data_IF_761311824823
#
_entry.id   IF_761311824823
#
_cell.length_a   1.000
_cell.length_b   1.000
_cell.length_c   1.000
_cell.angle_alpha   90.00
_cell.angle_beta   90.00
_cell.angle_gamma   90.00
#
_symmetry.space_group_name_H-M   'P 1'
#
loop_
_entity.id
_entity.type
_entity.pdbx_description
1 polymer ?
#
# COMPACT_ATOMS: atom_id res chain seq x y z
N UNK A 1 26.64 -46.91 -39.41
CA UNK A 1 25.09 -47.10 -39.48
C UNK A 1 24.87 -47.36 -37.64
N UNK A 2 23.67 -46.79 -37.15
CA UNK A 2 23.23 -45.37 -36.91
C UNK A 2 22.97 -45.42 -35.50
N UNK A 3 23.06 -44.17 -34.61
CA UNK A 3 22.23 -43.36 -34.34
C UNK A 3 21.05 -43.37 -33.48
N UNK A 4 20.73 -42.84 -32.55
CA UNK A 4 19.60 -42.20 -31.56
C UNK A 4 19.37 -43.26 -30.28
N UNK A 5 20.46 -42.63 -28.97
CA UNK A 5 19.52 -41.39 -28.59
C UNK A 5 18.16 -41.67 -27.58
N UNK A 6 18.07 -41.78 -26.05
CA UNK A 6 17.30 -41.43 -25.52
C UNK A 6 17.89 -41.39 -24.00
N UNK A 7 18.51 -40.25 -23.54
CA UNK A 7 18.54 -39.76 -21.90
C UNK A 7 17.07 -40.27 -21.35
N UNK A 8 16.97 -40.56 -20.27
CA UNK A 8 16.07 -40.30 -19.21
C UNK A 8 16.55 -40.97 -18.00
N UNK A 9 17.97 -40.80 -17.58
CA UNK A 9 17.98 -41.35 -15.88
C UNK A 9 18.08 -39.79 -15.07
N UNK A 10 17.43 -39.82 -14.01
CA UNK A 10 17.27 -39.20 -13.12
C UNK A 10 15.81 -37.89 -13.21
N UNK A 11 14.64 -38.81 -12.59
CA UNK A 11 13.02 -38.00 -12.46
C UNK A 11 12.55 -38.98 -11.26
N UNK A 12 13.50 -39.61 -10.20
CA UNK A 12 13.19 -40.24 -9.16
C UNK A 12 14.01 -40.29 -7.98
N UNK A 13 14.06 -38.76 -7.53
CA UNK A 13 14.21 -38.42 -6.51
C UNK A 13 14.20 -37.27 -6.11
N UNK A 14 13.20 -36.67 -6.12
CA UNK A 14 13.02 -35.53 -5.22
C UNK A 14 11.81 -35.67 -4.23
N UNK A 15 13.12 -36.10 -2.78
CA UNK A 15 12.50 -35.99 -1.75
C UNK A 15 11.65 -35.60 -1.41
N UNK A 16 10.13 -35.92 -0.99
CA UNK A 16 9.01 -34.82 -0.38
C UNK A 16 9.45 -34.50 1.24
N UNK A 17 10.30 -33.37 0.91
CA UNK A 17 10.82 -32.58 2.41
C UNK A 17 9.30 -32.18 2.56
N UNK A 18 8.26 -32.91 3.07
CA UNK A 18 6.92 -32.13 3.16
C UNK A 18 7.19 -31.04 4.80
N UNK A 19 7.59 -30.09 4.20
CA UNK A 19 7.79 -28.94 5.30
C UNK A 19 6.41 -29.01 6.42
N UNK A 20 6.33 -29.74 7.93
CA UNK A 20 5.60 -29.60 8.30
C UNK A 20 4.30 -28.72 8.74
N UNK A 21 3.56 -29.14 7.96
CA UNK A 21 2.09 -28.05 7.89
C UNK A 21 1.44 -28.21 9.33
N UNK A 22 2.39 -27.35 10.42
CA UNK A 22 1.69 -27.28 11.70
C UNK A 22 0.17 -25.93 11.45
N UNK A 23 -0.55 -26.42 11.34
CA UNK A 23 -1.64 -25.74 11.01
C UNK A 23 -1.92 -25.98 12.60
N UNK A 24 -1.73 -25.15 13.59
CA UNK A 24 -2.17 -24.76 14.74
C UNK A 24 -3.88 -24.52 14.68
N UNK A 25 -4.68 -25.45 15.11
CA UNK A 25 -6.02 -25.23 15.07
C UNK A 25 -6.31 -24.32 16.61
N UNK A 26 -6.27 -22.76 15.97
CA UNK A 26 -6.37 -21.64 16.97
C UNK A 26 -5.79 -21.02 16.24
N UNK A 27 -5.86 -19.96 15.43
CA UNK A 27 -5.90 -18.41 14.87
C UNK A 27 -5.85 -18.78 13.39
N UNK A 28 -7.10 -17.69 12.58
CA UNK A 28 -7.39 -17.53 11.90
C UNK A 28 -6.15 -16.88 10.78
N UNK A 29 -4.78 -17.17 11.01
CA UNK A 29 -4.34 -16.27 10.26
C UNK A 29 -2.70 -17.15 9.13
N UNK A 30 -3.11 -16.90 8.14
CA UNK A 30 -2.15 -18.09 6.97
C UNK A 30 -0.57 -16.71 7.01
N UNK A 31 0.61 -17.29 7.01
CA UNK A 31 1.86 -17.03 6.89
C UNK A 31 2.43 -17.92 6.22
N UNK A 32 2.72 -16.85 4.95
CA UNK A 32 4.04 -18.28 4.33
C UNK A 32 4.90 -16.87 3.66
N UNK A 33 6.43 -17.60 3.85
CA UNK A 33 7.26 -16.98 3.79
C UNK A 33 8.34 -17.61 2.73
N UNK A 34 8.53 -17.31 1.33
CA UNK A 34 9.36 -17.55 0.17
C UNK A 34 9.97 -17.67 -0.73
N UNK A 35 11.48 -17.40 -0.98
CA UNK A 35 12.66 -16.57 -2.00
C UNK A 35 12.24 -14.79 -1.88
N UNK A 36 12.16 -14.31 -1.29
CA UNK A 36 11.77 -13.08 -0.17
C UNK A 36 10.30 -12.72 -0.50
N UNK A 37 9.20 -13.31 -0.79
CA UNK A 37 7.77 -12.96 -0.94
C UNK A 37 7.27 -13.34 0.73
N UNK A 38 6.96 -12.31 1.18
CA UNK A 38 5.89 -12.74 2.18
C UNK A 38 3.94 -12.72 1.68
N UNK A 39 3.75 -13.64 2.15
CA UNK A 39 2.28 -13.58 2.24
C UNK A 39 1.66 -13.70 3.61
N UNK A 40 0.59 -12.63 3.85
CA UNK A 40 -0.12 -12.60 4.98
C UNK A 40 -1.44 -12.80 4.83
N UNK A 41 -2.38 -13.75 5.48
CA UNK A 41 -3.75 -14.16 5.41
C UNK A 41 -4.53 -13.62 6.83
N UNK A 42 -5.26 -12.95 6.81
CA UNK A 42 -5.94 -13.13 8.07
C UNK A 42 -7.85 -13.55 7.31
N UNK A 43 -8.26 -13.16 7.81
CA UNK A 43 -10.10 -13.32 7.87
C UNK A 43 -10.67 -11.90 6.84
N UNK A 44 -9.96 -10.84 6.98
CA UNK A 44 -10.28 -9.55 6.34
C UNK A 44 -9.59 -9.35 5.13
N UNK A 45 -8.19 -9.86 5.16
CA UNK A 45 -6.89 -9.37 3.78
C UNK A 45 -6.07 -9.97 3.76
N UNK A 46 -5.74 -10.19 2.33
CA UNK A 46 -4.98 -10.86 2.41
C UNK A 46 -3.88 -10.48 1.33
N UNK A 47 -2.67 -9.85 1.73
CA UNK A 47 -0.97 -9.26 1.52
C UNK A 47 -0.37 -10.13 0.72
N UNK A 48 0.48 -9.78 -0.07
CA UNK A 48 1.76 -10.16 -0.49
C UNK A 48 2.50 -9.09 -0.50
N UNK A 49 3.96 -9.10 0.08
CA UNK A 49 4.85 -8.17 -0.60
C UNK A 49 6.29 -8.97 -0.98
N UNK A 50 6.95 -8.26 -2.20
CA UNK A 50 8.09 -8.63 -2.50
C UNK A 50 9.30 -7.86 -2.19
N UNK A 51 10.33 -8.34 -1.93
CA UNK A 51 11.58 -7.51 -1.09
C UNK A 51 12.81 -8.17 -2.23
N UNK A 52 12.92 -9.10 -2.91
CA UNK A 52 14.11 -9.16 -2.97
C UNK A 52 14.81 -8.65 -4.10
N UNK A 53 15.33 -7.44 -4.07
CA UNK A 53 16.23 -6.37 -4.89
C UNK A 53 15.57 -6.05 -5.84
N UNK A 54 13.94 -5.22 -5.44
CA UNK A 54 12.89 -4.65 -6.04
C UNK A 54 12.53 -3.95 -5.18
N UNK A 55 12.28 -2.74 -5.38
CA UNK A 55 11.14 -1.71 -5.32
C UNK A 55 10.25 -2.12 -4.32
N UNK A 56 9.95 -1.52 -3.28
CA UNK A 56 8.60 -1.60 -2.13
C UNK A 56 7.80 -1.82 -3.45
N UNK A 57 7.02 -3.32 -3.67
CA UNK A 57 5.53 -3.66 -4.36
C UNK A 57 4.64 -4.57 -3.37
N UNK A 58 3.57 -3.83 -3.12
CA UNK A 58 2.13 -4.72 -2.10
C UNK A 58 1.36 -5.01 -2.94
N UNK A 59 1.04 -6.38 -2.70
CA UNK A 59 -0.58 -6.84 -3.44
C UNK A 59 -1.05 -7.37 -2.20
N UNK A 60 -2.44 -6.56 -2.29
CA UNK A 60 -3.65 -6.91 -1.27
C UNK A 60 -4.57 -7.36 -2.43
N UNK A 61 -6.17 -8.22 -1.27
CA UNK A 61 -7.01 -8.92 -1.54
C UNK A 61 -7.86 -9.28 -0.69
N UNK A 62 -9.44 -8.99 -1.22
CA UNK A 62 -10.16 -9.56 -0.32
C UNK A 62 -9.76 -11.98 -0.33
N UNK A 63 -9.57 -12.34 1.25
CA UNK A 63 -9.35 -13.31 0.90
C UNK A 63 -10.93 -14.58 1.00
N UNK A 64 -11.40 -13.42 0.91
CA UNK A 64 -13.15 -14.62 0.49
C UNK A 64 -13.93 -14.18 -0.84
N UNK A 65 -12.75 -13.40 -1.50
CA UNK A 65 -13.44 -13.21 -3.10
C UNK A 65 -11.96 -12.46 -4.03
N UNK A 66 -11.13 -13.91 -3.71
CA UNK A 66 -9.83 -13.87 -4.62
C UNK A 66 -9.86 -13.38 -5.94
N UNK A 67 -10.78 -12.62 -6.64
CA UNK A 67 -10.83 -12.36 -8.06
C UNK A 67 -10.39 -11.60 -8.43
N UNK A 68 -9.33 -10.15 -8.03
CA UNK A 68 -9.24 -9.05 -8.18
C UNK A 68 -7.61 -8.83 -6.86
N UNK A 69 -6.95 -8.70 -7.57
CA UNK A 69 -5.50 -8.38 -6.68
C UNK A 69 -4.73 -6.59 -7.25
N UNK A 70 -5.16 -5.97 -6.18
CA UNK A 70 -4.58 -4.77 -6.11
C UNK A 70 -3.40 -4.54 -6.02
N UNK A 71 -2.45 -4.01 -6.69
CA UNK A 71 -1.15 -3.55 -6.52
C UNK A 71 -0.59 -1.92 -6.28
N UNK A 72 -0.10 -1.71 -5.59
CA UNK A 72 0.75 -0.20 -5.22
C UNK A 72 2.02 -0.43 -6.04
N UNK A 73 2.90 0.35 -6.32
CA UNK A 73 3.91 0.36 -7.04
C UNK A 73 4.37 1.96 -6.56
N UNK A 74 5.59 2.02 -5.86
CA UNK A 74 5.95 3.56 -5.94
C UNK A 74 6.58 4.07 -6.73
N UNK A 75 6.49 4.91 -7.63
CA UNK A 75 7.14 5.35 -9.00
C UNK A 75 8.25 6.38 -8.90
N UNK A 76 8.23 7.75 -7.96
CA UNK A 76 8.98 8.77 -7.71
C UNK A 76 8.50 9.37 -6.87
N UNK A 77 9.20 10.51 -6.39
CA UNK A 77 9.52 11.46 -5.30
C UNK A 77 10.17 12.84 -6.21
N UNK A 78 9.60 13.67 -6.36
CA UNK A 78 9.78 15.24 -7.08
C UNK A 78 9.61 16.36 -5.83
N UNK A 79 10.63 17.31 -6.25
CA UNK A 79 9.98 18.66 -5.85
C UNK A 79 9.01 19.44 -6.74
N UNK A 80 8.05 20.26 -6.10
CA UNK A 80 7.00 20.47 -7.55
C UNK A 80 6.47 22.58 -7.24
N UNK A 81 7.03 23.14 -7.55
CA UNK A 81 5.84 24.04 -7.39
C UNK A 81 4.33 24.10 -7.14
N UNK A 82 3.86 24.53 -6.61
CA UNK A 82 2.26 24.69 -6.19
C UNK A 82 1.98 26.08 -6.71
N UNK A 83 1.54 25.69 -8.13
CA UNK A 83 1.15 27.09 -8.91
C UNK A 83 0.06 27.50 -8.65
N UNK A 84 -1.07 27.26 -8.01
CA UNK A 84 -2.28 27.51 -8.01
C UNK A 84 -3.00 27.70 -6.22
N UNK A 85 -1.59 27.34 -5.83
CA UNK A 85 -1.46 27.03 -4.46
C UNK A 85 -2.20 26.74 -3.12
N UNK A 86 -2.93 25.41 -3.94
CA UNK A 86 -3.57 24.68 -2.78
C UNK A 86 -3.47 23.60 -2.36
N UNK A 87 -1.97 23.35 -2.27
CA UNK A 87 -1.42 22.77 -1.66
C UNK A 87 -0.88 21.17 -2.47
N UNK A 88 -1.68 20.78 -2.94
CA UNK A 88 -1.77 19.42 -4.07
C UNK A 88 -0.93 19.62 -5.58
N UNK A 89 -0.42 18.51 -5.44
CA UNK A 89 0.24 18.43 -6.68
C UNK A 89 -0.74 18.18 -8.41
N UNK A 90 -0.88 19.20 -9.06
CA UNK A 90 -1.67 18.95 -10.05
C UNK A 90 -1.18 18.71 -11.23
N UNK A 91 -1.24 17.57 -12.00
CA UNK A 91 0.00 17.65 -13.36
C UNK A 91 -0.99 18.48 -14.34
N UNK A 92 0.15 18.76 -14.85
CA UNK A 92 -0.41 19.85 -16.57
C UNK A 92 -0.57 21.25 -15.75
N UNK A 93 -1.23 21.51 -14.35
CA UNK A 93 -0.99 22.92 -13.65
C UNK A 93 0.29 22.79 -12.97
N UNK A 94 1.35 22.37 -12.31
CA UNK A 94 2.27 22.45 -11.64
C UNK A 94 3.22 22.04 -12.31
N UNK A 95 4.70 22.47 -12.03
CA UNK A 95 5.64 22.35 -12.48
C UNK A 95 6.61 21.71 -11.49
N UNK A 96 6.88 20.36 -12.29
CA UNK A 96 8.25 19.64 -11.45
C UNK A 96 9.50 20.32 -11.46
N UNK A 97 10.26 20.71 -10.17
CA UNK A 97 11.44 21.13 -9.94
C UNK A 97 12.56 20.13 -10.19
N UNK A 98 13.25 20.12 -11.27
CA UNK A 98 14.78 19.07 -11.15
C UNK A 98 14.29 17.81 -12.02
N UNK A 99 14.95 17.26 -11.42
CA UNK A 99 15.01 15.70 -12.56
C UNK A 99 14.34 14.63 -11.33
N UNK A 100 13.15 14.13 -10.90
CA UNK A 100 12.36 13.16 -10.47
C UNK A 100 13.43 12.06 -9.32
N UNK A 101 13.51 11.57 -8.59
CA UNK A 101 13.90 10.55 -8.09
C UNK A 101 13.21 9.24 -8.21
N UNK A 102 13.73 8.47 -9.00
CA UNK A 102 12.89 7.16 -9.47
C UNK A 102 13.00 5.76 -8.29
N UNK A 103 11.99 5.89 -7.87
CA UNK A 103 12.00 4.66 -6.68
C UNK A 103 12.27 3.18 -7.46
N UNK A 104 11.91 2.60 -8.42
CA UNK A 104 11.94 1.73 -9.17
C UNK A 104 13.29 1.17 -9.43
N UNK A 105 13.77 2.06 -9.39
CA UNK A 105 15.63 1.81 -9.85
C UNK A 105 16.09 1.99 -8.82
N UNK A 106 15.96 2.18 -7.69
CA UNK A 106 17.05 2.51 -6.53
C UNK A 106 17.17 1.08 -6.02
N UNK A 107 18.53 1.00 -5.17
CA UNK A 107 19.07 0.34 -4.61
C UNK A 107 18.42 -0.05 -3.31
N UNK A 108 17.39 -0.97 -2.90
CA UNK A 108 16.50 -0.85 -1.67
C UNK A 108 16.91 -2.58 -0.94
N UNK A 109 17.47 -2.14 0.85
CA UNK A 109 17.53 -3.03 1.36
C UNK A 109 16.37 -3.40 2.17
N UNK A 110 16.36 -4.71 2.05
CA UNK A 110 15.40 -5.49 2.91
C UNK A 110 15.18 -5.79 4.20
N UNK A 111 15.04 -5.41 5.27
CA UNK A 111 15.13 -5.76 6.49
C UNK A 111 14.87 -7.28 7.22
N UNK A 112 14.62 -8.14 6.37
CA UNK A 112 14.18 -9.54 6.96
C UNK A 112 12.50 -9.07 7.85
N UNK A 113 11.68 -9.69 8.06
CA UNK A 113 10.54 -9.70 8.44
C UNK A 113 10.67 -10.08 9.77
N UNK A 114 10.20 -9.06 11.28
CA UNK A 114 10.08 -9.13 12.33
C UNK A 114 8.32 -9.35 12.93
N UNK A 115 8.70 -10.74 13.69
CA UNK A 115 6.95 -11.15 14.06
C UNK A 115 7.09 -10.67 15.41
N UNK A 116 6.22 -10.28 16.03
CA UNK A 116 5.62 -9.95 17.11
C UNK A 116 4.33 -11.44 17.53
N UNK A 117 4.57 -11.86 18.64
CA UNK A 117 4.22 -12.72 19.45
C UNK A 117 3.71 -12.51 20.88
N UNK A 118 2.18 -12.92 21.36
CA UNK A 118 2.07 -12.70 22.58
C UNK A 118 1.53 -14.28 23.00
N UNK A 119 1.95 -15.00 23.99
CA UNK A 119 1.43 -16.28 24.23
C UNK A 119 1.45 -17.20 22.94
N UNK A 120 2.36 -17.06 22.66
CA UNK A 120 3.08 -18.46 21.11
C UNK A 120 1.99 -18.20 19.93
N UNK A 121 0.85 -16.43 19.74
CA UNK A 121 0.03 -16.22 18.68
C UNK A 121 0.89 -15.16 18.18
N UNK A 122 0.78 -14.88 16.91
CA UNK A 122 1.19 -13.88 16.04
C UNK A 122 0.22 -12.89 16.32
N UNK A 123 0.70 -11.74 16.59
CA UNK A 123 0.05 -10.30 17.25
C UNK A 123 0.30 -9.30 16.06
N UNK A 124 1.09 -9.27 15.61
CA UNK A 124 1.87 -8.32 14.31
C UNK A 124 3.09 -8.69 13.41
N UNK A 125 3.38 -8.64 12.28
CA UNK A 125 4.56 -8.48 11.36
C UNK A 125 4.71 -7.04 11.03
N UNK A 126 6.19 -6.73 10.97
CA UNK A 126 6.56 -5.95 10.39
C UNK A 126 8.25 -6.14 9.81
N UNK A 127 8.64 -5.23 8.85
CA UNK A 127 9.31 -5.15 8.00
C UNK A 127 9.71 -3.51 7.53
N UNK A 128 10.84 -3.25 6.91
CA UNK A 128 11.17 -1.50 5.99
C UNK A 128 11.51 -2.38 4.75
N UNK A 129 11.69 -1.48 3.89
CA UNK A 129 12.64 -1.24 2.79
C UNK A 129 13.28 0.18 3.36
N UNK A 130 14.57 0.35 2.65
CA UNK A 130 15.67 1.20 3.15
C UNK A 130 16.28 1.72 1.61
N UNK A 131 16.51 2.63 1.46
CA UNK A 131 17.50 2.92 0.31
C UNK A 131 17.93 4.04 0.99
N UNK A 132 19.56 4.17 0.31
CA UNK A 132 20.48 5.58 0.69
C UNK A 132 21.04 5.98 -0.70
N UNK A 133 20.74 6.88 -1.18
CA UNK A 133 21.27 7.15 -2.39
C UNK A 133 21.87 8.58 -2.39
N UNK A 134 22.59 9.20 -3.36
CA UNK A 134 23.46 9.80 -4.13
C UNK A 134 22.37 10.58 -5.17
N UNK A 135 21.40 11.72 -5.02
CA UNK A 135 20.86 12.67 -6.04
C UNK A 135 21.25 13.51 -6.31
N UNK A 136 20.88 14.20 -7.59
CA UNK A 136 21.01 15.21 -8.23
C UNK A 136 19.76 15.79 -8.81
N UNK A 137 19.38 16.55 -8.15
CA UNK A 137 17.86 17.20 -9.29
C UNK A 137 18.28 17.68 -10.23
N UNK A 138 19.67 18.09 -10.72
CA UNK A 138 19.70 18.77 -11.95
C UNK A 138 19.63 17.88 -13.38
N UNK A 139 18.82 17.74 -14.39
CA UNK A 139 18.62 16.60 -15.28
C UNK A 139 20.13 16.55 -16.07
N UNK A 140 20.65 15.42 -15.86
CA UNK A 140 21.41 14.85 -16.74
C UNK A 140 21.10 14.61 -18.23
N UNK A 141 22.37 15.21 -19.23
CA UNK A 141 21.90 15.13 -20.29
C UNK A 141 22.33 16.74 -21.01
N UNK A 142 23.06 16.41 -22.70
CA UNK A 142 23.14 17.71 -23.33
C UNK A 142 22.31 17.97 -24.06
N UNK A 143 21.84 19.54 -23.46
CA UNK A 143 20.85 20.66 -24.37
C UNK A 143 19.27 20.62 -23.59
N UNK A 144 19.41 20.18 -22.67
CA UNK A 144 18.13 20.47 -21.56
C UNK A 144 18.46 21.88 -21.25
N UNK A 145 17.50 22.66 -21.54
CA UNK A 145 17.46 24.26 -20.88
C UNK A 145 16.87 24.15 -19.56
N UNK A 146 17.22 24.52 -18.70
CA UNK A 146 17.04 24.38 -17.32
C UNK A 146 16.36 25.41 -17.00
N UNK A 147 14.82 25.37 -16.09
CA UNK A 147 14.30 26.22 -15.39
C UNK A 147 15.47 26.81 -14.38
N UNK A 148 15.42 27.86 -13.96
CA UNK A 148 16.41 28.03 -13.19
C UNK A 148 16.72 27.70 -11.88
N UNK A 149 17.51 26.51 -11.40
CA UNK A 149 17.88 26.03 -10.31
C UNK A 149 19.02 26.70 -10.41
N UNK A 150 18.77 26.80 -8.93
CA UNK A 150 20.14 27.60 -7.88
C UNK A 150 21.37 26.79 -8.40
N UNK A 151 22.33 27.04 -8.19
CA UNK A 151 23.28 26.06 -7.87
C UNK A 151 23.51 25.23 -6.61
N UNK A 152 22.87 24.31 -6.83
CA UNK A 152 22.87 23.11 -5.67
C UNK A 152 23.53 22.21 -5.91
N UNK A 153 24.61 21.25 -4.59
CA UNK A 153 25.04 20.25 -4.73
C UNK A 153 24.64 18.98 -4.86
N UNK A 154 24.79 17.64 -5.51
CA UNK A 154 23.99 16.67 -5.58
C UNK A 154 23.86 16.42 -3.40
N UNK A 155 23.05 15.61 -3.30
CA UNK A 155 23.01 15.01 -1.56
C UNK A 155 22.85 13.78 -1.67
N UNK A 156 22.96 13.21 -0.47
CA UNK A 156 22.17 11.85 0.12
C UNK A 156 20.56 12.16 0.75
N UNK A 157 19.73 11.29 -0.27
CA UNK A 157 18.76 10.93 0.65
C UNK A 157 18.50 9.58 1.01
N UNK A 158 17.40 9.48 2.53
CA UNK A 158 17.43 8.25 2.83
C UNK A 158 15.62 7.75 2.48
N UNK A 159 15.30 7.47 2.71
CA UNK A 159 13.95 6.85 2.20
C UNK A 159 13.58 5.42 2.64
N UNK A 160 12.72 5.27 4.18
CA UNK A 160 12.54 4.51 4.56
C UNK A 160 11.06 3.70 4.04
N UNK A 161 10.15 2.83 4.00
CA UNK A 161 9.41 2.21 3.88
C UNK A 161 8.69 1.38 4.57
N UNK A 162 8.36 1.64 6.02
CA UNK A 162 8.59 0.78 7.14
C UNK A 162 6.89 -0.06 7.16
N UNK A 163 6.41 -1.23 7.12
CA UNK A 163 5.37 -2.00 7.11
C UNK A 163 5.23 -2.57 8.10
N UNK A 164 3.63 -2.05 8.80
CA UNK A 164 2.95 -2.59 9.88
C UNK A 164 1.66 -3.64 9.70
N UNK A 165 1.95 -4.86 9.86
CA UNK A 165 0.26 -5.74 10.44
C UNK A 165 0.42 -5.97 11.77
N UNK A 166 -1.08 -5.16 11.99
CA UNK A 166 -1.66 -5.26 12.97
C UNK A 166 -2.82 -6.33 13.08
N UNK A 167 -2.75 -7.41 14.01
CA UNK A 167 -3.52 -8.17 14.04
C UNK A 167 -5.08 -8.09 14.92
N UNK A 168 -4.68 -6.56 15.70
CA UNK A 168 -6.19 -5.89 15.93
C UNK A 168 -6.67 -5.24 14.93
N UNK A 169 -6.29 -5.34 14.31
CA UNK A 169 -6.81 -4.47 12.75
C UNK A 169 -6.63 -4.97 11.59
N UNK A 170 -7.29 -6.30 11.64
CA UNK A 170 -6.95 -7.22 10.37
C UNK A 170 -7.33 -7.16 8.69
N UNK A 171 -7.97 -5.90 8.46
CA UNK A 171 -8.52 -5.44 7.22
C UNK A 171 -7.50 -4.64 6.82
N UNK A 172 -6.55 -4.05 7.72
CA UNK A 172 -5.54 -2.77 7.36
C UNK A 172 -4.03 -3.46 7.49
N UNK A 173 -3.23 -2.54 6.59
CA UNK A 173 -2.20 -2.33 6.47
C UNK A 173 -1.49 -1.23 6.66
N UNK A 174 -0.57 -0.54 7.13
CA UNK A 174 0.19 0.57 7.66
C UNK A 174 1.02 0.35 6.76
N UNK A 175 1.59 1.63 6.30
CA UNK A 175 2.75 2.06 6.01
C UNK A 175 3.54 3.52 6.37
N UNK A 176 4.26 3.19 6.78
CA UNK A 176 5.11 4.92 7.50
C UNK A 176 6.43 4.65 5.73
N UNK A 177 6.29 5.99 5.89
CA UNK A 177 6.75 6.82 4.53
C UNK A 177 8.20 7.56 5.54
N UNK A 178 9.11 7.18 5.48
CA UNK A 178 10.50 7.99 5.75
C UNK A 178 10.98 8.55 5.35
N UNK A 179 11.57 9.82 5.08
CA UNK A 179 12.80 10.62 4.04
C UNK A 179 13.43 11.92 5.02
N UNK A 180 14.27 11.24 4.95
CA UNK A 180 15.38 11.80 5.43
C UNK A 180 16.70 12.30 4.52
N UNK A 181 17.45 13.23 4.62
CA UNK A 181 18.00 14.34 3.96
C UNK A 181 17.89 15.07 2.61
N UNK A 182 16.96 15.45 2.53
CA UNK A 182 15.55 16.28 1.50
C UNK A 182 16.76 17.81 1.32
N UNK A 183 17.10 18.02 0.73
CA UNK A 183 18.11 19.65 0.31
C UNK A 183 17.05 20.28 -0.97
N UNK A 184 16.07 21.01 0.13
CA UNK A 184 15.01 21.68 -0.80
C UNK A 184 15.91 22.95 -1.83
N UNK A 185 14.66 22.81 -3.09
CA UNK A 185 15.23 23.59 -4.18
C UNK A 185 15.38 25.38 -3.28
N UNK A 186 13.78 25.52 -3.29
CA UNK A 186 12.54 26.73 -3.11
C UNK A 186 12.05 26.44 -1.51
N UNK A 187 11.96 27.42 -1.02
CA UNK A 187 11.27 27.42 0.47
C UNK A 187 9.69 27.50 0.47
N UNK A 188 8.96 27.28 -0.91
CA UNK A 188 7.46 27.41 -1.51
C UNK A 188 7.14 26.11 -2.12
N UNK A 189 8.28 25.30 -2.39
CA UNK A 189 7.75 24.10 -2.55
C UNK A 189 7.36 22.97 -1.44
N UNK A 190 6.64 22.24 -2.79
CA UNK A 190 6.18 20.61 -2.40
C UNK A 190 6.84 19.56 -2.54
N UNK A 191 7.32 18.55 -1.15
CA UNK A 191 7.42 17.31 -2.00
C UNK A 191 6.23 16.25 -2.26
N UNK A 192 6.74 15.82 -3.29
CA UNK A 192 5.75 14.89 -3.79
C UNK A 192 6.07 13.26 -4.01
N UNK A 193 4.91 12.45 -3.50
CA UNK A 193 5.32 11.23 -3.28
C UNK A 193 4.14 10.75 -4.41
N UNK A 194 4.52 10.27 -6.28
CA UNK A 194 3.92 9.24 -6.63
C UNK A 194 3.51 8.13 -6.52
N UNK A 195 2.70 7.33 -6.49
CA UNK A 195 2.80 5.88 -6.69
C UNK A 195 1.53 5.78 -7.21
N UNK A 196 1.39 4.19 -8.15
CA UNK A 196 0.09 3.56 -8.21
C UNK A 196 -0.71 2.91 -8.38
N UNK A 197 -1.55 3.24 -8.29
CA UNK A 197 -2.68 1.88 -8.13
C UNK A 197 -3.27 1.14 -9.17
N UNK A 198 -2.89 -0.14 -9.65
CA UNK A 198 -3.35 -1.22 -10.46
C UNK A 198 -3.98 -2.31 -10.10
N UNK A 199 -4.90 -2.64 -11.08
CA UNK A 199 -5.69 -4.17 -10.72
C UNK A 199 -5.20 -5.57 -11.26
N UNK A 200 -5.21 -6.58 -10.84
CA UNK A 200 -5.06 -8.23 -11.97
C UNK A 200 -6.10 -8.49 -11.69
N UNK A 201 -6.19 -9.98 -12.32
CA UNK A 201 -7.00 -11.51 -11.60
C UNK A 201 -6.26 -12.04 -10.99
N UNK A 202 -6.78 -12.39 -9.97
CA UNK A 202 -6.02 -12.70 -8.58
C UNK A 202 -4.72 -13.96 -9.21
N UNK A 203 -3.63 -13.99 -8.45
CA UNK A 203 -2.12 -14.34 -8.58
C UNK A 203 -1.52 -13.74 -9.62
N UNK A 204 -1.60 -12.75 -10.15
CA UNK A 204 -0.68 -12.29 -11.24
C UNK A 204 0.15 -11.63 -10.15
N UNK A 205 1.33 -11.67 -11.01
CA UNK A 205 2.48 -11.32 -10.42
C UNK A 205 2.81 -9.06 -10.71
N UNK A 206 1.94 -8.81 -11.67
CA UNK A 206 1.60 -7.29 -11.96
C UNK A 206 0.45 -6.88 -12.08
N UNK A 207 0.14 -5.96 -11.89
CA UNK A 207 -1.30 -4.83 -12.08
C UNK A 207 -0.95 -4.57 -13.50
N UNK A 208 -2.33 -4.63 -14.63
CA UNK A 208 -1.55 -4.22 -15.85
C UNK A 208 -3.09 -3.12 -16.41
N UNK A 209 -4.19 -2.97 -15.34
CA UNK A 209 -5.40 -2.18 -15.42
C UNK A 209 -5.47 -1.20 -14.31
N UNK A 210 -6.31 -0.50 -14.66
CA UNK A 210 -6.62 0.63 -13.69
C UNK A 210 -7.78 0.15 -12.99
N UNK A 211 -7.62 0.82 -11.53
CA UNK A 211 -8.58 -0.40 -10.50
C UNK A 211 -10.37 0.26 -10.82
N UNK A 212 -11.12 -0.73 -10.77
CA UNK A 212 -12.45 -0.47 -11.09
C UNK A 212 -12.90 0.37 -10.22
N UNK A 213 -14.21 0.88 -10.51
CA UNK A 213 -14.74 1.63 -9.43
C UNK A 213 -13.88 2.54 -8.54
N UNK A 214 -12.72 3.54 -9.41
CA UNK A 214 -12.33 4.52 -8.66
C UNK A 214 -12.70 5.45 -8.18
N UNK A 215 -12.52 6.14 -6.84
CA UNK A 215 -13.23 7.39 -6.57
C UNK A 215 -12.18 7.91 -5.11
N UNK A 216 -12.76 9.33 -4.98
CA UNK A 216 -12.22 9.61 -3.50
C UNK A 216 -13.19 9.94 -2.83
N UNK A 217 -13.78 10.01 -1.82
CA UNK A 217 -14.26 10.91 -0.46
C UNK A 217 -13.66 11.08 0.56
N UNK A 218 -13.33 12.35 0.81
CA UNK A 218 -12.33 13.11 1.57
C UNK A 218 -10.88 12.79 1.55
N UNK A 219 -10.21 11.70 2.65
CA UNK A 219 -8.96 11.14 2.20
C UNK A 219 -8.83 10.06 2.07
N UNK A 220 -9.81 9.01 1.81
CA UNK A 220 -10.09 7.73 1.46
C UNK A 220 -9.91 7.56 -0.73
N UNK A 221 -8.91 7.19 -0.61
CA UNK A 221 -9.42 6.84 -2.55
C UNK A 221 -9.92 5.15 -2.41
N UNK A 222 -11.23 5.09 -3.00
CA UNK A 222 -11.67 3.57 -2.77
C UNK A 222 -11.76 3.17 -4.40
N UNK A 223 -11.55 1.59 -4.73
CA UNK A 223 -11.76 1.11 -5.36
C UNK A 223 -11.90 -0.60 -5.32
N UNK A 224 -13.27 -0.55 -5.97
CA UNK A 224 -14.41 -1.48 -5.51
C UNK A 224 -14.75 -1.77 -4.54
N UNK A 225 -13.63 -2.95 -3.09
CA UNK A 225 -13.45 -3.50 -1.94
C UNK A 225 -12.20 -2.97 -1.00
N UNK A 226 -11.34 -2.09 -1.99
CA UNK A 226 -10.03 -1.70 -1.49
C UNK A 226 -10.25 -0.48 -1.62
N UNK A 227 -8.91 0.14 -0.64
CA UNK A 227 -8.86 1.70 0.00
C UNK A 227 -7.69 2.14 -0.04
N UNK A 228 -6.76 2.83 0.01
CA UNK A 228 -5.87 3.94 0.53
C UNK A 228 -6.62 5.06 0.89
N UNK A 229 -5.91 4.92 1.82
CA UNK A 229 -6.50 6.22 2.94
C UNK A 229 -5.00 6.91 3.61
N UNK A 230 -5.05 8.06 2.94
CA UNK A 230 -3.68 9.05 3.52
C UNK A 230 -4.47 9.75 4.75
N UNK A 231 -3.09 10.45 5.51
CA UNK A 231 -3.62 11.34 6.68
C UNK A 231 -3.58 13.33 5.94
N UNK A 232 -4.08 13.81 6.56
CA UNK A 232 -4.08 15.30 6.14
C UNK A 232 -2.69 15.56 6.83
N UNK A 233 -2.19 15.30 7.74
CA UNK A 233 -1.09 15.39 8.44
C UNK A 233 0.19 14.46 8.05
N UNK A 234 1.42 14.98 8.51
CA UNK A 234 2.98 14.46 8.23
C UNK A 234 3.57 15.28 9.07
N UNK A 235 4.64 14.10 9.99
CA UNK A 235 5.40 14.92 11.21
C UNK A 235 6.69 15.11 10.88
N UNK A 236 7.39 16.54 11.05
CA UNK A 236 9.01 16.57 10.69
C UNK A 236 9.49 17.18 11.99
N UNK A 237 10.34 16.20 12.72
CA UNK A 237 10.76 16.88 14.02
C UNK A 237 9.64 16.93 14.58
N UNK A 238 9.71 18.40 15.77
CA UNK A 238 8.61 18.38 16.73
C UNK A 238 7.21 19.35 15.78
N UNK A 239 7.42 19.05 14.52
CA UNK A 239 6.16 19.98 14.08
C UNK A 239 5.15 19.02 13.22
N UNK A 240 4.00 19.40 12.96
CA UNK A 240 2.75 18.76 11.62
C UNK A 240 3.05 19.96 10.64
N UNK A 241 3.59 18.69 9.47
CA UNK A 241 3.04 19.49 8.51
C UNK A 241 1.92 18.97 7.87
N UNK A 242 1.06 19.72 6.56
CA UNK A 242 0.04 19.66 5.97
C UNK A 242 0.48 18.84 4.60
N UNK A 243 -0.49 17.47 4.59
CA UNK A 243 -0.36 16.35 3.77
C UNK A 243 -1.80 16.53 2.53
N UNK A 244 -1.69 16.86 1.39
CA UNK A 244 -2.91 17.08 0.29
C UNK A 244 -2.67 16.05 -0.20
N UNK A 245 -3.51 15.36 -1.20
CA UNK A 245 -3.69 14.09 -2.11
C UNK A 245 -4.11 14.40 -3.70
N UNK A 246 -3.84 14.08 -4.34
CA UNK A 246 -4.57 14.61 -5.58
C UNK A 246 -4.33 13.08 -6.31
N UNK A 247 -5.36 13.17 -7.78
CA UNK A 247 -5.05 11.39 -8.49
C UNK A 247 -5.36 11.91 -10.11
N UNK A 248 -5.00 11.01 -10.90
CA UNK A 248 -5.35 10.97 -12.23
C UNK A 248 -4.44 10.11 -13.13
N UNK A 249 -4.09 10.76 -14.26
CA UNK A 249 -3.03 10.31 -15.10
C UNK A 249 -1.82 10.47 -14.30
N UNK A 250 -0.66 9.43 -14.89
CA UNK A 250 0.40 9.46 -14.32
C UNK A 250 0.97 10.41 -15.31
N UNK A 251 2.89 10.73 -14.68
CA UNK A 251 3.72 11.39 -14.69
C UNK A 251 4.67 10.37 -15.51
N UNK A 252 4.50 10.56 -17.14
CA UNK A 252 4.90 9.20 -17.25
C UNK A 252 3.98 8.00 -18.49
N UNK A 253 4.17 6.77 -19.14
CA UNK A 253 4.14 6.17 -19.22
C UNK A 253 3.13 4.74 -18.22
N UNK A 254 3.16 5.27 -17.25
CA UNK A 254 2.59 4.50 -15.95
C UNK A 254 1.15 3.69 -16.22
N UNK A 255 1.42 2.51 -16.02
CA UNK A 255 -0.67 2.00 -15.68
C UNK A 255 -0.98 2.26 -14.51
N UNK A 256 -2.03 2.37 -14.52
CA UNK A 256 -3.20 2.39 -13.48
C UNK A 256 -3.55 3.71 -13.06
N UNK A 257 -4.16 3.89 -11.86
CA UNK A 257 -4.65 5.28 -11.46
C UNK A 257 -3.26 5.96 -11.08
N UNK A 258 -2.60 7.04 -11.09
CA UNK A 258 -1.52 7.71 -10.15
C UNK A 258 -2.19 8.67 -9.02
N UNK A 259 -1.68 7.82 -7.85
CA UNK A 259 -2.34 8.87 -6.54
C UNK A 259 -1.07 9.70 -6.12
N UNK A 260 -1.25 11.31 -6.21
CA UNK A 260 -0.09 11.97 -5.62
C UNK A 260 -0.23 12.33 -4.15
N UNK A 261 0.90 12.45 -3.09
CA UNK A 261 1.17 12.91 -1.82
C UNK A 261 1.91 14.00 -1.73
N UNK A 262 1.13 15.09 -1.53
CA UNK A 262 1.80 16.81 -1.09
C UNK A 262 2.28 16.71 0.11
N UNK A 263 3.62 17.26 0.53
CA UNK A 263 4.12 17.50 1.80
C UNK A 263 4.58 18.92 1.35
N UNK A 264 4.29 19.77 2.76
CA UNK A 264 4.80 20.73 2.87
C UNK A 264 6.21 21.18 3.09
N UNK A 265 6.88 22.15 2.21
CA UNK A 265 8.61 22.08 2.63
C UNK A 265 8.86 21.53 4.47
N UNK A 266 9.98 20.97 4.73
CA UNK A 266 10.01 20.21 6.27
C UNK A 266 11.29 20.91 6.30
N UNK A 267 12.22 21.73 5.54
CA UNK A 267 13.58 22.02 5.65
C UNK A 267 14.49 20.86 5.80
N UNK A 268 15.56 21.02 7.05
CA UNK A 268 16.37 19.88 7.20
C UNK A 268 15.94 18.72 8.12
N UNK A 269 14.45 18.68 8.61
CA UNK A 269 14.31 17.96 9.22
C UNK A 269 13.65 16.26 9.30
N UNK A 270 13.58 15.10 9.53
CA UNK A 270 12.99 14.43 9.02
C UNK A 270 11.46 14.12 8.76
N UNK A 271 11.11 13.77 7.33
CA UNK A 271 9.58 13.48 7.50
C UNK A 271 9.58 12.17 7.41
N UNK A 272 8.04 11.96 8.49
CA UNK A 272 7.48 10.96 8.75
C UNK A 272 6.03 11.25 8.51
N UNK A 273 5.67 9.93 7.81
CA UNK A 273 3.96 9.76 7.59
C UNK A 273 2.89 8.66 7.32
N UNK A 274 2.10 7.91 7.97
CA UNK A 274 1.73 6.82 7.79
C UNK A 274 0.72 6.72 7.44
N UNK A 275 0.44 6.11 6.46
CA UNK A 275 -1.21 5.94 5.28
C UNK A 275 -1.57 4.80 5.49
N UNK A 276 -2.85 4.35 5.11
CA UNK A 276 -3.05 2.97 5.14
C UNK A 276 -3.67 2.51 3.86
N UNK A 277 -3.31 1.31 3.63
CA UNK A 277 -4.24 0.17 2.53
C UNK A 277 -4.95 -1.00 3.41
N UNK A 278 -6.12 -0.95 2.91
CA UNK A 278 -7.04 -1.53 3.41
C UNK A 278 -8.45 -2.16 2.56
N UNK A 279 -8.91 -3.17 2.72
CA UNK A 279 -10.54 -3.81 2.55
C UNK A 279 -11.34 -3.73 3.25
N UNK A 280 -12.20 -3.00 2.39
CA UNK A 280 -13.86 -2.42 2.71
C UNK A 280 -14.05 -3.96 3.23
N UNK A 281 -14.19 -4.48 4.61
CA UNK A 281 -14.75 -6.06 4.87
C UNK A 281 -16.29 -5.58 4.78
N UNK A 282 -16.70 -7.11 3.96
CA UNK A 282 -17.96 -7.06 3.32
C UNK A 282 -19.05 -7.40 4.45
N UNK A 283 -18.72 -7.29 5.85
CA UNK A 283 -19.28 -7.20 7.34
C UNK A 283 -19.43 -6.26 7.43
N UNK A 284 -19.50 -4.81 6.91
CA UNK A 284 -19.56 -3.92 6.93
C UNK A 284 -20.91 -3.43 6.64
N UNK A 285 -21.63 -4.43 6.10
CA UNK A 285 -23.19 -4.32 5.72
C UNK A 285 -23.50 -4.17 7.83
N UNK A 286 -23.10 -3.54 8.60
CA UNK A 286 -23.86 -2.85 9.66
C UNK A 286 -24.92 -2.20 8.83
N UNK A 287 -26.14 -2.28 8.80
CA UNK A 287 -27.29 -1.80 9.20
C UNK A 287 -26.74 -2.06 10.53
N UNK A 288 -26.86 -0.28 10.78
CA UNK A 288 -27.18 0.07 12.30
C UNK A 288 -28.49 0.01 12.59
N UNK A 289 -28.95 -1.41 12.46
CA UNK A 289 -29.84 -1.34 13.54
C UNK A 289 -29.85 -0.94 15.04
N UNK A 290 -30.16 0.00 15.37
CA UNK A 290 -30.73 0.58 16.53
C UNK A 290 -31.00 -0.59 17.25
N UNK A 291 -30.65 -0.63 18.60
CA UNK A 291 -31.52 -1.37 19.47
C UNK A 291 -32.65 -1.14 19.38
N UNK A 292 -33.63 -0.09 18.97
CA UNK A 292 -35.20 0.12 19.05
C UNK A 292 -35.38 -0.30 17.89
N UNK A 293 -34.77 -0.76 16.79
CA UNK A 293 -35.33 -1.48 15.48
C UNK A 293 -35.50 -2.61 15.95
N UNK A 294 -34.47 -3.60 16.51
CA UNK A 294 -34.34 -4.74 17.02
C UNK A 294 -35.59 -4.91 17.99
N UNK A 295 -35.63 -4.16 18.59
CA UNK A 295 -36.65 -4.33 19.91
C UNK A 295 -38.58 -4.03 19.31
N UNK A 296 -38.27 -3.36 18.30
CA UNK A 296 -39.48 -3.57 17.35
C UNK A 296 -39.90 -4.83 16.36
N UNK A 297 -38.75 -5.29 16.25
CA UNK A 297 -39.01 -6.61 15.31
C UNK A 297 -39.29 -7.96 16.34
N UNK A 298 -38.21 -7.84 17.38
CA UNK A 298 -38.43 -9.03 18.67
C UNK A 298 -40.06 -8.63 19.30
N UNK A 299 -40.17 -7.62 19.20
CA UNK A 299 -41.65 -7.30 20.18
C UNK A 299 -42.82 -7.66 19.53
N UNK A 300 -42.15 -7.62 18.14
CA UNK A 300 -43.87 -8.01 16.82
C UNK A 300 -43.68 -9.62 16.71
N UNK A 301 -42.72 -10.30 16.56
CA UNK A 301 -42.96 -11.47 17.11
C UNK A 301 -43.66 -12.11 18.27
N UNK A 302 -43.01 -11.99 19.12
CA UNK A 302 -43.65 -11.94 20.77
C UNK A 302 -45.45 -11.81 20.75
N UNK A 303 -45.59 -10.49 19.98
CA UNK A 303 -47.08 -10.50 20.10
C UNK A 303 -47.79 -11.43 18.62
N UNK A 304 -46.92 -11.46 17.60
CA UNK A 304 -47.86 -12.24 16.59
C UNK A 304 -47.50 -14.42 17.73
N UNK A 305 -46.72 -14.53 18.20
CA UNK A 305 -46.70 -15.62 18.95
C UNK A 305 -48.09 -16.17 20.20
N UNK A 306 -48.12 -14.67 20.71
CA UNK A 306 -49.20 -14.54 21.51
C UNK A 306 -50.63 -14.48 21.11
N UNK A 307 -50.51 -13.78 19.75
CA UNK A 307 -52.10 -13.83 19.41
C UNK A 307 -52.63 -15.10 18.30
N UNK A 308 -51.31 -15.64 18.01
CA UNK A 308 -51.94 -16.85 17.06
C UNK A 308 -51.47 -18.40 18.39
N UNK A 309 -51.07 -18.48 20.09
CA UNK A 309 -51.98 -18.98 20.86
C UNK A 309 -53.06 -18.89 20.99
N UNK A 310 -53.58 -17.65 21.88
CA UNK A 310 -54.81 -16.85 22.00
C UNK A 310 -55.82 -17.32 21.09
N UNK A 311 -55.66 -17.56 19.53
CA UNK A 311 -56.81 -18.32 18.35
C UNK A 311 -56.84 -19.64 18.71
N UNK A 312 -55.77 -20.19 18.39
CA UNK A 312 -55.43 -21.31 18.76
C UNK A 312 -56.14 -21.98 19.98
N UNK A 313 -56.52 -21.26 21.00
CA UNK A 313 -57.07 -21.33 22.54
C UNK A 313 -58.48 -21.21 22.28
N UNK A 314 -59.21 -20.74 21.88
CA UNK A 314 -60.93 -20.44 21.69
C UNK A 314 -60.94 -21.75 20.43
#
# INVERSE_FOLDING_TARGET
MNRKATLALFALMLVGIGVPLASAQGNSIGYQYSAGIVTLTTDDIAIKVTGNNQAPHFHWWDPNTPDVDYHVMFVKMFEANDTNADGAFTNGTDHIIGAPFALPTTDWDFSDFVIDEEDGNTTAVHFNFTTTSEYDPRPTGTGTDYGNLPNMPAFNVTIEIRVHLNLSTPGEMKFDLIVEGWDWTYEDSILVLQFTVTESTHGQLQGTDAPSGFQRDGTKFQFENGYFQYNETALAANNSLQVKASYGEGIGQEAGESIYLAFENFGEDTLEYDPILGMDSADSIGLPLDTMTLALIGGAIVVLLIVVVAVRRR
#
